data_IF_855305561617
#
_entry.id   IF_855305561617
#
_cell.length_a   1.000
_cell.length_b   1.000
_cell.length_c   1.000
_cell.angle_alpha   90.00
_cell.angle_beta   90.00
_cell.angle_gamma   90.00
#
_symmetry.space_group_name_H-M   'P 1'
#
loop_
_entity.id
_entity.type
_entity.pdbx_description
1 polymer ?
#
# COMPACT_ATOMS: atom_id res chain seq x y z
N UNK A 1 -5.01 3.81 -19.34
CA UNK A 1 -3.74 4.01 -18.14
C UNK A 1 -4.57 4.87 -17.29
N UNK A 2 -4.83 4.08 -15.75
CA UNK A 2 -5.82 4.80 -15.14
C UNK A 2 -4.71 5.32 -14.10
N UNK A 3 -4.53 6.67 -14.05
CA UNK A 3 -3.85 7.76 -13.14
C UNK A 3 -3.74 7.11 -11.88
N UNK A 4 -3.22 7.41 -10.70
CA UNK A 4 -3.21 7.47 -9.25
C UNK A 4 -4.64 8.53 -9.10
N UNK A 5 -4.19 9.36 -9.18
CA UNK A 5 -5.58 10.49 -9.12
C UNK A 5 -6.84 9.80 -9.27
N UNK A 6 -7.19 9.22 -10.25
CA UNK A 6 -8.38 8.39 -11.13
C UNK A 6 -8.93 7.24 -10.37
N UNK A 7 -7.55 6.56 -9.99
CA UNK A 7 -8.05 5.18 -9.32
C UNK A 7 -8.90 5.83 -7.77
N UNK A 8 -7.93 6.66 -7.31
CA UNK A 8 -8.11 7.69 -5.84
C UNK A 8 -9.81 8.12 -5.59
N UNK A 9 -9.72 8.46 -7.20
CA UNK A 9 -11.26 9.33 -7.27
C UNK A 9 -12.20 8.69 -7.70
N UNK A 10 -12.32 7.24 -7.56
CA UNK A 10 -13.02 6.46 -7.77
C UNK A 10 -13.94 5.95 -6.28
N UNK A 11 -13.03 6.16 -5.33
CA UNK A 11 -13.19 5.71 -3.58
C UNK A 11 -13.45 7.31 -2.83
N UNK A 12 -12.76 8.24 -3.32
CA UNK A 12 -12.74 9.71 -2.62
C UNK A 12 -13.55 10.87 -2.96
N UNK A 13 -14.27 10.50 -4.42
CA UNK A 13 -14.96 11.69 -5.16
C UNK A 13 -13.86 12.59 -5.49
N UNK A 14 -13.95 14.21 -6.12
CA UNK A 14 -12.92 14.43 -7.18
C UNK A 14 -11.46 14.79 -5.73
N UNK A 15 -10.62 15.51 -6.30
CA UNK A 15 -9.42 15.44 -5.68
C UNK A 15 -9.55 17.02 -4.87
N UNK A 16 -10.24 18.00 -5.73
CA UNK A 16 -10.07 19.07 -4.82
C UNK A 16 -11.09 18.97 -3.65
N UNK A 17 -11.83 17.73 -2.94
CA UNK A 17 -12.64 17.68 -2.49
C UNK A 17 -11.78 16.70 -1.33
N UNK A 18 -11.11 16.37 -1.63
CA UNK A 18 -10.49 14.73 0.02
C UNK A 18 -9.84 15.45 0.41
N UNK A 19 -10.33 15.24 2.19
CA UNK A 19 -9.74 15.08 3.18
C UNK A 19 -8.15 15.53 3.26
N UNK A 20 -7.05 16.12 3.73
CA UNK A 20 -6.14 16.37 3.46
C UNK A 20 -4.93 15.44 3.45
N UNK A 21 -5.52 14.30 4.40
CA UNK A 21 -4.97 13.27 4.72
C UNK A 21 -4.83 12.23 3.53
N UNK A 22 -6.15 12.00 2.36
CA UNK A 22 -5.81 11.69 1.31
C UNK A 22 -4.75 12.37 0.34
N UNK A 23 -5.10 14.09 0.62
CA UNK A 23 -4.06 14.57 -0.44
C UNK A 23 -2.25 13.98 -0.33
N UNK A 24 -2.03 14.28 1.11
CA UNK A 24 -0.96 13.68 1.41
C UNK A 24 -0.53 11.89 1.43
N UNK A 25 -1.51 11.46 1.48
CA UNK A 25 -1.43 9.62 0.48
C UNK A 25 -1.41 9.49 -0.35
N UNK A 26 -2.01 10.30 -1.09
CA UNK A 26 -1.68 10.48 -3.16
C UNK A 26 0.00 11.10 -3.29
N UNK A 27 0.52 12.43 -2.68
CA UNK A 27 1.66 12.32 -2.19
C UNK A 27 2.52 11.80 -2.17
N UNK A 28 2.54 10.98 -1.02
CA UNK A 28 3.62 10.08 -0.62
C UNK A 28 3.44 8.59 -1.72
N UNK A 29 2.30 8.26 -2.11
CA UNK A 29 2.37 7.19 -3.08
C UNK A 29 3.00 7.33 -4.73
N UNK A 30 3.24 8.44 -4.77
CA UNK A 30 3.70 9.13 -6.00
C UNK A 30 4.98 9.23 -5.65
N UNK A 31 5.63 9.63 -4.22
CA UNK A 31 6.91 10.01 -4.04
C UNK A 31 7.57 8.81 -4.10
N UNK A 32 6.76 7.77 -3.01
CA UNK A 32 7.57 6.03 -3.58
C UNK A 32 7.71 5.52 -4.91
N UNK A 33 5.97 5.49 -5.91
CA UNK A 33 6.55 5.38 -7.16
C UNK A 33 8.00 5.78 -8.17
N UNK A 34 8.02 6.99 -7.86
CA UNK A 34 9.21 7.89 -8.17
C UNK A 34 10.72 7.23 -7.90
N UNK A 35 10.95 6.82 -6.42
CA UNK A 35 11.96 6.12 -5.46
C UNK A 35 11.89 4.77 -5.79
N UNK A 36 10.97 3.99 -5.99
CA UNK A 36 11.01 2.65 -5.87
C UNK A 36 11.33 2.47 -7.74
N UNK A 37 10.56 3.17 -8.57
CA UNK A 37 10.48 2.76 -9.79
C UNK A 37 9.62 1.52 -10.30
N UNK A 38 10.58 -0.08 -10.90
CA UNK A 38 9.93 -1.25 -11.32
C UNK A 38 9.64 -1.97 -10.07
N UNK A 39 10.50 -1.51 -8.88
CA UNK A 39 9.82 -2.49 -7.53
C UNK A 39 8.70 -1.60 -7.15
N UNK A 40 7.92 -0.63 -7.68
CA UNK A 40 7.38 -0.52 -6.59
C UNK A 40 5.63 -1.16 -7.09
N UNK A 41 5.13 -1.66 -7.85
CA UNK A 41 4.27 -2.80 -8.20
C UNK A 41 4.49 -4.18 -7.87
N UNK A 42 5.36 -4.63 -7.20
CA UNK A 42 5.99 -5.74 -6.47
C UNK A 42 5.97 -5.36 -4.96
N UNK A 43 6.29 -4.43 -4.62
CA UNK A 43 5.82 -3.85 -3.18
C UNK A 43 5.16 -3.79 -2.92
N UNK A 44 3.70 -2.82 -3.75
CA UNK A 44 2.00 -2.73 -3.62
C UNK A 44 1.22 -4.22 -3.28
N UNK A 45 2.14 -5.49 -3.89
CA UNK A 45 1.15 -6.82 -3.68
C UNK A 45 2.02 -7.21 -2.32
N UNK A 46 3.23 -6.75 -1.93
CA UNK A 46 3.74 -7.33 -0.12
C UNK A 46 2.51 -6.51 0.56
N UNK A 47 2.28 -5.35 0.33
CA UNK A 47 1.26 -4.79 1.33
C UNK A 47 -0.59 -4.93 1.03
N UNK A 48 -0.83 -5.63 -0.27
CA UNK A 48 -1.75 -6.18 -0.37
C UNK A 48 -2.27 -7.14 0.72
N UNK A 49 -0.87 -8.34 0.12
CA UNK A 49 -0.94 -9.65 1.01
C UNK A 49 -0.92 -8.76 2.90
N UNK A 50 -0.41 -8.31 3.54
CA UNK A 50 -0.13 -8.32 4.46
C UNK A 50 -1.69 -7.67 5.28
N UNK A 51 -2.31 -6.69 4.26
CA UNK A 51 -3.78 -6.18 4.37
C UNK A 51 -4.89 -7.78 4.09
N UNK A 52 -4.35 -8.67 3.12
CA UNK A 52 -5.42 -9.13 3.34
C UNK A 52 -5.02 -10.80 5.23
N UNK A 53 -3.91 -11.09 4.96
CA UNK A 53 -3.89 -11.65 6.12
C UNK A 53 -4.31 -11.20 7.55
N UNK A 54 -4.08 -9.99 7.69
CA UNK A 54 -4.50 -9.08 8.69
C UNK A 54 -6.14 -9.38 8.81
N UNK A 55 -6.67 -9.16 7.87
CA UNK A 55 -8.50 -9.60 7.76
C UNK A 55 -8.57 -10.79 7.59
N UNK A 56 -7.84 -11.96 7.58
CA UNK A 56 -7.83 -13.07 7.84
C UNK A 56 -7.84 -13.59 9.40
N UNK A 57 -6.88 -12.84 9.69
CA UNK A 57 -6.29 -12.83 11.33
C UNK A 57 -7.65 -12.55 12.45
N UNK A 58 -8.48 -11.12 11.92
CA UNK A 58 -9.30 -10.74 12.65
C UNK A 58 -10.27 -11.48 12.75
N UNK A 59 -11.02 -11.78 11.57
CA UNK A 59 -11.43 -12.75 11.35
C UNK A 59 -12.00 -14.08 12.26
N UNK A 60 -10.39 -14.74 12.95
CA UNK A 60 -10.12 -16.01 13.60
C UNK A 60 -10.88 -15.22 14.82
N UNK A 61 -11.71 -15.72 15.74
CA UNK A 61 -11.96 -15.63 17.15
C UNK A 61 -11.06 -15.70 17.93
N UNK A 62 -9.89 -15.90 17.79
CA UNK A 62 -8.94 -15.70 19.06
C UNK A 62 -8.35 -14.44 18.24
N UNK A 63 -8.42 -13.61 19.40
CA UNK A 63 -7.40 -12.35 19.23
C UNK A 63 -6.19 -12.54 19.15
N UNK A 64 -5.43 -13.18 18.24
CA UNK A 64 -4.17 -12.82 18.24
C UNK A 64 -3.74 -11.51 17.82
N UNK A 65 -2.91 -10.77 18.52
CA UNK A 65 -1.90 -9.51 18.26
C UNK A 65 -1.42 -9.62 16.91
N UNK A 66 -2.27 -9.11 15.70
CA UNK A 66 -1.62 -9.33 14.58
C UNK A 66 -1.33 -7.93 13.98
N UNK A 67 -0.08 -7.59 14.26
CA UNK A 67 0.32 -6.40 13.21
C UNK A 67 0.40 -6.39 12.20
N UNK A 68 0.25 -5.65 11.65
CA UNK A 68 -0.24 -5.11 9.86
C UNK A 68 1.27 -4.69 9.36
N UNK A 69 1.87 -3.72 10.25
CA UNK A 69 2.89 -2.82 9.60
C UNK A 69 4.17 -4.43 10.11
N UNK A 70 4.21 -4.92 11.28
CA UNK A 70 5.22 -5.72 11.55
C UNK A 70 4.84 -6.78 10.17
N UNK A 71 4.28 -7.63 10.03
CA UNK A 71 3.87 -8.47 8.95
C UNK A 71 4.46 -8.51 7.86
N UNK A 72 4.25 -6.81 7.37
CA UNK A 72 4.48 -6.53 5.48
C UNK A 72 6.56 -6.23 6.08
N UNK A 73 6.86 -5.91 7.21
CA UNK A 73 8.23 -6.06 7.62
C UNK A 73 8.69 -7.19 7.02
N UNK A 74 8.32 -8.03 7.95
CA UNK A 74 8.72 -9.94 7.90
C UNK A 74 8.67 -10.18 6.14
N UNK A 75 7.54 -9.32 5.73
CA UNK A 75 7.36 -10.11 4.39
C UNK A 75 8.64 -9.35 2.84
N UNK A 76 8.54 -8.01 3.66
CA UNK A 76 9.53 -7.63 2.53
C UNK A 76 11.54 -8.10 2.98
N UNK A 77 11.54 -8.62 4.62
CA UNK A 77 12.84 -8.72 4.80
C UNK A 77 13.16 -10.85 5.68
N UNK A 78 12.36 -11.25 4.51
CA UNK A 78 12.47 -12.87 4.62
C UNK A 78 14.07 -12.86 5.50
N UNK A 79 13.78 -13.65 6.57
CA UNK A 79 15.08 -14.14 7.16
C UNK A 79 16.37 -14.96 6.04
N UNK A 80 17.38 -14.40 5.95
CA UNK A 80 18.37 -14.57 5.16
C UNK A 80 19.02 -13.93 3.69
N UNK A 81 17.87 -13.34 3.82
CA UNK A 81 18.13 -12.25 2.70
C UNK A 81 19.08 -11.70 2.75
N UNK A 82 20.66 -11.41 1.78
CA UNK A 82 21.07 -10.60 2.50
C UNK A 82 21.68 -9.24 1.09
N UNK A 83 21.05 -9.14 -0.19
CA UNK A 83 20.76 -7.91 -0.69
C UNK A 83 19.17 -7.00 -0.38
N UNK A 84 19.55 -6.69 0.29
CA UNK A 84 18.35 -5.59 0.60
C UNK A 84 18.87 -4.12 0.00
N UNK A 85 17.89 -3.89 -1.11
CA UNK A 85 17.85 -2.57 -1.36
C UNK A 85 17.35 -1.33 -0.84
N UNK A 86 18.25 -0.61 -0.60
CA UNK A 86 17.64 0.83 0.27
C UNK A 86 16.24 1.61 -0.17
N UNK A 87 16.37 1.32 -1.42
CA UNK A 87 14.53 1.35 -2.08
C UNK A 87 13.46 0.72 -1.19
N UNK A 88 13.30 -0.34 -0.79
CA UNK A 88 12.45 -1.62 -0.16
C UNK A 88 12.19 -0.66 1.25
N UNK A 89 13.53 -0.34 1.79
CA UNK A 89 13.52 0.14 3.44
C UNK A 89 12.48 1.74 2.96
N UNK A 90 12.68 2.31 2.27
CA UNK A 90 12.51 3.56 2.17
C UNK A 90 10.63 3.44 1.59
N UNK A 91 10.32 2.50 1.15
CA UNK A 91 9.22 2.15 0.67
C UNK A 91 8.51 1.53 1.82
N UNK A 92 8.82 0.61 2.93
CA UNK A 92 8.19 0.97 3.87
C UNK A 92 8.57 1.55 5.09
N UNK A 93 9.45 2.44 5.35
CA UNK A 93 9.12 3.67 6.02
C UNK A 93 8.03 4.63 5.65
N UNK A 94 7.79 4.55 3.76
CA UNK A 94 6.60 5.62 3.17
C UNK A 94 5.31 5.30 4.12
N UNK A 95 5.30 3.44 3.58
CA UNK A 95 4.28 3.07 4.04
C UNK A 95 3.18 2.68 5.14
N UNK A 96 4.15 2.46 6.46
CA UNK A 96 4.35 2.55 7.73
C UNK A 96 3.87 4.16 7.77
N UNK A 97 3.98 5.51 7.61
CA UNK A 97 3.60 6.74 7.55
C UNK A 97 2.54 6.70 6.82
N UNK A 98 1.94 6.40 6.12
CA UNK A 98 0.53 6.18 5.84
C UNK A 98 -0.40 5.21 6.56
N UNK A 99 -0.22 4.08 7.20
CA UNK A 99 -1.11 3.31 8.06
C UNK A 99 -0.89 4.49 9.49
N UNK A 100 0.44 5.30 9.70
CA UNK A 100 -0.52 6.20 10.72
C UNK A 100 -1.46 7.31 10.59
N UNK A 101 -1.54 7.71 8.96
CA UNK A 101 -2.54 8.79 8.41
C UNK A 101 -3.52 8.47 8.64
N UNK A 102 -3.40 7.24 8.16
CA UNK A 102 -4.90 6.76 7.95
C UNK A 102 -5.43 5.88 8.71
N UNK A 103 -7.27 6.00 8.82
CA UNK A 103 -7.70 4.77 9.11
C UNK A 103 -7.28 3.52 8.39
N UNK A 104 -7.89 2.30 9.17
CA UNK A 104 -7.38 1.08 8.43
C UNK A 104 -8.20 0.47 7.13
N UNK A 105 -9.35 0.84 7.00
CA UNK A 105 -10.05 1.04 5.65
C UNK A 105 -9.72 1.97 4.50
N UNK A 106 -9.35 3.28 5.09
CA UNK A 106 -9.08 4.50 4.16
C UNK A 106 -7.42 3.69 3.40
N UNK A 107 -6.39 3.40 4.91
CA UNK A 107 -5.49 2.81 4.38
C UNK A 107 -5.56 1.38 2.96
N UNK A 108 -6.16 0.35 3.43
CA UNK A 108 -6.80 -0.57 2.43
C UNK A 108 -7.25 0.04 1.27
N UNK A 109 -8.19 0.61 1.53
CA UNK A 109 -8.70 1.63 0.15
C UNK A 109 -7.47 2.34 -0.81
N UNK A 110 -6.53 2.94 0.00
CA UNK A 110 -5.26 3.88 -0.67
C UNK A 110 -4.62 2.70 -1.64
N UNK A 111 -4.10 1.59 -0.39
CA UNK A 111 -3.25 0.74 -1.08
C UNK A 111 -3.79 -0.09 -2.68
N UNK A 112 -5.27 -0.71 -2.18
CA UNK A 112 -5.96 -1.12 -3.47
C UNK A 112 -6.02 0.04 -4.61
N UNK A 113 -6.35 1.30 -4.61
CA UNK A 113 -6.54 2.57 -6.04
C UNK A 113 -4.60 2.63 -6.31
N UNK A 114 -4.15 2.54 -5.46
CA UNK A 114 -2.37 2.07 -5.95
C UNK A 114 -2.19 1.12 -7.23
N UNK A 115 -2.38 -0.07 -6.41
CA UNK A 115 -2.36 -1.12 -7.49
C UNK A 115 -2.89 -1.19 -8.71
N UNK A 116 -4.55 -0.56 -8.98
CA UNK A 116 -5.22 -0.60 -9.76
C UNK A 116 -4.47 0.60 -11.05
N UNK A 117 -3.89 1.74 -10.05
CA UNK A 117 -3.16 2.49 -10.87
C UNK A 117 -1.92 2.00 -11.76
N UNK A 118 -0.84 0.91 -10.76
CA UNK A 118 0.34 0.71 -11.21
C UNK A 118 -0.15 -0.67 -12.00
N UNK A 119 -1.19 -1.49 -11.84
CA UNK A 119 -1.48 -2.64 -12.94
C UNK A 119 -2.98 -2.31 -13.17
N UNK A 120 -3.00 -1.49 -14.69
CA UNK A 120 -4.43 -1.69 -15.11
C UNK A 120 -4.40 -3.34 -15.77
N UNK A 121 -5.40 -3.67 -15.46
CA UNK A 121 -5.68 -4.87 -15.64
C UNK A 121 -5.10 -5.31 -17.24
N UNK A 122 -4.59 -6.78 -17.01
CA UNK A 122 -4.17 -7.66 -18.07
C UNK A 122 -5.85 -8.20 -18.42
N UNK A 123 -6.65 -7.92 -18.07
CA UNK A 123 -8.38 -8.28 -18.43
C UNK A 123 -8.59 -7.79 -19.43
N UNK A 124 -8.04 -7.25 -21.06
CA UNK A 124 -8.58 -7.31 -22.65
C UNK A 124 -7.56 -7.81 -23.18
N UNK A 125 -7.74 -9.19 -22.97
CA UNK A 125 -7.61 -10.56 -23.80
C UNK A 125 -8.40 -11.82 -23.65
#
# INVERSE_FOLDING_TARGET
>A
MTDLTQALGFHFGLASDWPIRIQAAHAQLETMRQLMGDDYPYFLDLALNAIEEHRKAMSRIVHVTFDRRRHLGLLLYPEGSRSQTDVLKIGWAINYSLELLLDDKEYETVIKAAIQAAKPDASSQ
#
